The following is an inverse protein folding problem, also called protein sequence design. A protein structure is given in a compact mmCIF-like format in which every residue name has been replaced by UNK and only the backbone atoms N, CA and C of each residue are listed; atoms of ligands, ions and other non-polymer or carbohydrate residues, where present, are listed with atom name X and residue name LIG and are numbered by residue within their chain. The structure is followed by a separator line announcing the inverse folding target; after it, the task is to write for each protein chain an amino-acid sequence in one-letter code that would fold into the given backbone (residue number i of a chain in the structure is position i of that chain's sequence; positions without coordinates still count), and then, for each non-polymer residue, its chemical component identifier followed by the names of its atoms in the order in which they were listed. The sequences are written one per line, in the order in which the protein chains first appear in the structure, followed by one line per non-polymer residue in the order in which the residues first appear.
data_IF_665632064099
#
_entry.id   IF_665632064099
#
_cell.length_a   1.000
_cell.length_b   1.000
_cell.length_c   1.000
_cell.angle_alpha   90.00
_cell.angle_beta   90.00
_cell.angle_gamma   90.00
#
_symmetry.space_group_name_H-M   'P 1'
#
loop_
_entity.id
_entity.type
_entity.pdbx_description
1 polymer ?
#
# COMPACT_ATOMS: atom_id res chain seq x y z
N UNK A 1 14.64 16.61 9.24
CA UNK A 1 14.43 15.33 9.72
C UNK A 1 15.06 14.88 8.15
N UNK A 2 16.37 14.53 8.06
CA UNK A 2 16.96 13.97 7.09
C UNK A 2 15.98 12.77 5.97
N UNK A 3 15.08 12.84 5.26
CA UNK A 3 14.75 12.56 3.97
C UNK A 3 15.47 10.84 4.02
N UNK A 4 15.33 9.69 4.34
CA UNK A 4 15.68 8.14 4.15
C UNK A 4 15.90 8.21 2.87
N UNK A 5 16.50 8.66 2.42
CA UNK A 5 16.85 8.35 0.59
C UNK A 5 16.77 7.12 0.10
N UNK A 6 17.71 5.97 1.08
CA UNK A 6 17.31 4.56 0.38
C UNK A 6 15.57 4.05 0.79
N UNK A 7 14.86 4.41 1.58
CA UNK A 7 13.62 4.25 1.37
C UNK A 7 12.94 4.76 0.28
N UNK A 8 13.15 5.53 0.08
CA UNK A 8 12.46 6.51 -1.61
C UNK A 8 13.44 6.23 -2.40
N UNK A 9 14.62 5.56 -2.74
CA UNK A 9 15.13 4.90 -4.04
C UNK A 9 14.50 3.62 -4.02
N UNK A 10 14.33 2.74 -2.88
CA UNK A 10 13.40 1.58 -3.55
C UNK A 10 12.16 1.93 -3.65
N UNK A 11 11.31 2.55 -3.41
CA UNK A 11 10.41 2.55 -3.46
C UNK A 11 10.33 3.09 -5.21
N UNK A 12 10.92 3.98 -5.45
CA UNK A 12 11.13 4.66 -6.92
C UNK A 12 11.62 3.25 -8.27
N UNK A 13 12.52 2.13 -7.57
CA UNK A 13 12.46 0.84 -8.09
C UNK A 13 11.26 0.30 -8.28
N UNK A 14 10.38 0.06 -6.94
CA UNK A 14 9.04 -0.65 -7.24
C UNK A 14 8.04 0.02 -8.24
N UNK A 15 8.46 1.08 -8.31
CA UNK A 15 7.23 1.86 -9.28
C UNK A 15 7.54 2.03 -10.53
N UNK A 16 9.28 1.64 -10.94
CA UNK A 16 9.84 1.58 -12.24
C UNK A 16 9.10 -0.09 -12.38
N UNK A 17 9.28 -0.99 -11.57
CA UNK A 17 9.35 -2.14 -12.03
C UNK A 17 7.53 -2.84 -12.02
N UNK A 18 6.55 -1.89 -11.38
CA UNK A 18 5.55 -2.53 -11.80
C UNK A 18 4.87 -1.70 -13.54
N UNK A 19 5.67 -0.41 -13.42
CA UNK A 19 5.58 0.41 -14.89
C UNK A 19 6.28 -0.75 -15.79
N UNK A 20 7.44 -1.50 -15.72
CA UNK A 20 7.85 -2.78 -17.04
C UNK A 20 7.20 -3.85 -16.81
N UNK A 21 6.68 -4.00 -15.42
CA UNK A 21 5.64 -5.30 -15.59
C UNK A 21 4.40 -4.91 -16.32
N UNK A 22 3.72 -3.62 -16.60
CA UNK A 22 2.32 -3.25 -17.77
C UNK A 22 3.34 -3.48 -18.97
N UNK A 23 4.27 -2.77 -18.97
CA UNK A 23 4.68 -2.66 -20.53
C UNK A 23 5.00 -4.13 -20.71
N UNK A 24 5.90 -5.10 -20.15
CA UNK A 24 6.30 -6.22 -20.73
C UNK A 24 4.45 -6.97 -21.04
N UNK A 25 3.05 -7.16 -20.40
CA UNK A 25 2.03 -7.55 -20.65
C UNK A 25 1.02 -6.67 -22.22
N UNK A 26 2.03 -5.52 -22.29
CA UNK A 26 1.10 -5.01 -23.31
C UNK A 26 2.08 -5.07 -25.05
N UNK A 27 3.44 -5.55 -24.50
CA UNK A 27 4.24 -5.61 -25.97
C UNK A 27 4.54 -6.82 -26.04
N UNK A 28 4.70 -7.42 -25.15
CA UNK A 28 5.05 -9.39 -25.76
C UNK A 28 4.43 -9.75 -26.42
N UNK A 29 4.84 -10.60 -27.87
CA UNK A 29 3.89 -10.89 -28.97
C UNK A 29 3.79 -12.11 -28.30
N UNK A 30 2.63 -13.07 -28.53
CA UNK A 30 2.08 -14.66 -28.22
C UNK A 30 3.07 -15.69 -28.38
N UNK A 31 3.97 -15.15 -29.01
CA UNK A 31 5.00 -16.52 -29.00
C UNK A 31 6.12 -16.61 -28.58
N UNK A 32 6.28 -15.07 -27.28
CA UNK A 32 6.76 -15.20 -26.22
C UNK A 32 6.39 -14.67 -24.91
N UNK A 33 4.98 -15.21 -24.61
CA UNK A 33 4.34 -14.87 -23.83
C UNK A 33 4.77 -15.97 -22.32
N UNK A 34 5.49 -17.04 -23.05
CA UNK A 34 6.05 -18.10 -21.98
C UNK A 34 7.33 -17.14 -21.35
N UNK A 35 7.66 -16.07 -21.48
CA UNK A 35 9.05 -15.50 -21.03
C UNK A 35 8.29 -14.74 -19.71
N UNK A 36 7.20 -14.26 -19.63
CA UNK A 36 6.26 -13.67 -19.12
C UNK A 36 5.97 -13.70 -17.36
N UNK A 37 5.33 -15.28 -17.43
CA UNK A 37 5.42 -15.92 -16.07
C UNK A 37 6.54 -15.89 -15.69
N UNK A 38 7.70 -16.28 -16.06
CA UNK A 38 9.31 -16.74 -15.62
C UNK A 38 9.51 -15.01 -14.92
N UNK A 39 9.36 -14.08 -15.46
CA UNK A 39 9.55 -12.76 -15.26
C UNK A 39 9.18 -12.56 -13.80
N UNK A 40 7.80 -12.09 -14.18
CA UNK A 40 6.95 -12.48 -12.75
C UNK A 40 7.14 -13.01 -11.76
N UNK A 41 7.13 -14.31 -12.08
CA UNK A 41 7.49 -15.61 -10.37
C UNK A 41 9.10 -15.26 -9.96
N UNK A 42 10.11 -14.59 -10.25
CA UNK A 42 11.37 -13.80 -9.36
C UNK A 42 11.13 -12.77 -9.43
N UNK A 43 10.61 -11.58 -10.22
CA UNK A 43 10.70 -10.35 -9.80
C UNK A 43 9.73 -9.71 -9.18
N UNK A 44 8.44 -10.78 -9.08
CA UNK A 44 6.98 -9.33 -8.88
C UNK A 44 7.20 -9.23 -7.05
N UNK A 45 8.18 -9.66 -6.55
CA UNK A 45 8.55 -9.07 -5.27
C UNK A 45 8.75 -7.68 -5.28
N UNK A 46 9.87 -7.22 -6.33
CA UNK A 46 10.04 -5.90 -6.29
C UNK A 46 9.23 -5.07 -6.68
N UNK A 47 7.52 -5.71 -7.45
CA UNK A 47 6.55 -4.90 -8.04
C UNK A 47 5.79 -4.31 -6.28
N UNK A 48 4.42 -4.70 -6.47
CA UNK A 48 3.46 -3.55 -5.39
C UNK A 48 3.54 -3.82 -4.49
N UNK A 49 4.10 -5.93 -4.23
CA UNK A 49 4.33 -5.91 -2.75
C UNK A 49 5.54 -5.00 -1.53
N UNK A 50 6.47 -5.24 -2.43
CA UNK A 50 7.61 -4.07 -2.02
C UNK A 50 7.18 -2.89 -1.65
N UNK A 51 6.50 -2.22 -3.20
CA UNK A 51 5.91 -0.71 -2.61
C UNK A 51 5.14 -0.22 -1.71
N UNK A 52 4.44 -1.58 -1.07
CA UNK A 52 3.17 -1.07 -0.13
C UNK A 52 3.98 -1.43 0.93
N UNK A 53 5.19 -2.27 1.37
CA UNK A 53 5.78 -2.79 2.32
C UNK A 53 6.73 -1.48 3.25
N UNK A 54 7.40 -1.28 2.00
CA UNK A 54 8.67 0.05 2.11
C UNK A 54 7.42 1.37 2.76
N UNK A 55 6.59 1.39 1.53
CA UNK A 55 5.53 2.39 2.57
C UNK A 55 5.25 2.42 3.94
N UNK A 56 4.57 1.18 4.34
CA UNK A 56 4.38 1.47 5.93
C UNK A 56 5.22 0.93 6.47
N UNK A 57 6.49 0.77 6.33
CA UNK A 57 7.68 1.11 6.93
C UNK A 57 8.22 2.52 7.51
N UNK A 58 8.34 3.32 6.08
CA UNK A 58 8.49 4.64 6.39
C UNK A 58 7.52 5.12 6.87
N UNK A 59 6.27 4.77 6.39
CA UNK A 59 5.24 5.74 7.21
C UNK A 59 5.07 5.49 8.90
N UNK A 60 5.15 4.28 8.90
CA UNK A 60 5.51 4.15 10.75
C UNK A 60 6.77 4.71 11.46
N UNK A 61 7.93 4.99 10.77
CA UNK A 61 9.01 5.69 11.10
C UNK A 61 8.71 7.21 11.40
N UNK A 62 7.94 7.39 10.06
CA UNK A 62 7.60 9.03 10.14
C UNK A 62 6.54 9.42 11.26
N UNK A 63 5.50 8.64 11.80
CA UNK A 63 4.18 8.95 12.59
C UNK A 63 5.26 8.20 14.13
N UNK A 64 6.60 7.68 14.61
CA UNK A 64 7.00 7.49 15.50
C UNK A 64 7.86 8.73 15.59
N UNK A 65 8.45 9.57 14.58
CA UNK A 65 9.29 10.72 14.71
C UNK A 65 8.72 11.84 15.45
N UNK A 66 7.24 12.01 14.37
CA UNK A 66 6.63 12.80 14.75
C UNK A 66 5.70 12.99 16.26
N UNK A 67 5.62 11.46 16.97
CA UNK A 67 5.17 11.32 18.10
C UNK A 67 6.37 12.01 19.21
N UNK A 68 7.20 11.40 18.84
CA UNK A 68 8.65 11.98 19.57
C UNK A 68 8.45 13.72 19.40
N UNK A 69 8.51 14.17 18.54
CA UNK A 69 9.27 15.45 18.05
C UNK A 69 7.44 16.54 18.90
N UNK A 70 5.84 15.64 18.98
CA UNK A 70 5.06 16.14 19.88
C UNK A 70 5.29 16.26 21.37
N UNK A 71 6.41 15.71 21.50
CA UNK A 71 7.01 15.08 23.50
C UNK A 71 7.39 16.16 23.78
N UNK A 72 8.70 16.31 22.66
CA UNK A 72 9.79 17.50 22.94
C UNK A 72 9.50 19.01 22.47
N UNK A 73 8.50 19.33 21.38
CA UNK A 73 8.52 20.93 21.24
C UNK A 73 6.50 21.55 21.88
N UNK A 74 6.50 22.15 22.65
CA UNK A 74 5.67 23.00 23.18
C UNK A 74 4.29 23.63 22.20
N UNK A 75 5.18 23.83 21.14
CA UNK A 75 4.46 24.28 19.67
C UNK A 75 3.21 23.07 18.99
N UNK A 76 4.34 21.81 19.09
CA UNK A 76 3.98 20.47 18.46
C UNK A 76 2.35 19.59 19.56
N UNK A 77 1.61 19.52 19.15
CA UNK A 77 0.42 18.32 19.82
C UNK A 77 0.73 17.45 19.56
N UNK A 78 0.51 16.53 20.30
CA UNK A 78 -0.21 14.62 19.77
C UNK A 78 -0.94 14.80 19.05
N UNK A 79 -2.65 15.55 19.23
CA UNK A 79 -3.36 15.74 18.22
C UNK A 79 -3.24 16.34 16.76
N UNK A 80 -2.31 16.90 16.57
CA UNK A 80 -1.93 17.67 15.83
C UNK A 80 -1.34 16.94 14.84
N UNK A 81 -0.12 16.03 15.44
CA UNK A 81 0.43 14.52 15.05
C UNK A 81 -0.15 13.55 14.40
N UNK A 82 -1.51 13.07 14.94
CA UNK A 82 -2.65 12.66 14.97
C UNK A 82 -3.72 12.72 13.18
N UNK A 83 -4.00 14.21 13.70
CA UNK A 83 -4.37 14.56 12.65
C UNK A 83 -3.63 14.94 11.36
N UNK A 84 -2.86 15.37 11.30
CA UNK A 84 -1.59 15.23 10.01
C UNK A 84 -1.62 13.94 9.73
N UNK A 85 -1.19 12.91 10.21
CA UNK A 85 -1.40 11.36 9.97
C UNK A 85 -2.75 11.16 8.94
N UNK A 86 -3.86 11.20 9.68
CA UNK A 86 -4.87 10.61 9.70
C UNK A 86 -5.48 11.93 8.02
N UNK A 87 -5.75 12.95 8.06
CA UNK A 87 -5.79 14.05 6.89
C UNK A 87 -5.06 13.32 5.98
N UNK A 88 -3.30 12.99 5.45
CA UNK A 88 -2.75 12.25 4.86
C UNK A 88 -3.53 10.86 4.36
N UNK A 89 -3.67 10.01 5.12
CA UNK A 89 -3.79 8.76 4.71
C UNK A 89 -5.42 8.98 4.32
N UNK A 90 -6.44 9.62 4.68
CA UNK A 90 -8.39 9.98 4.33
C UNK A 90 -7.87 10.22 2.69
N UNK A 91 -7.04 11.43 2.29
CA UNK A 91 -6.51 12.16 1.55
C UNK A 91 -5.74 11.16 0.28
N UNK A 92 -5.05 9.90 0.69
CA UNK A 92 -5.03 8.87 -0.25
C UNK A 92 -6.14 8.02 -0.61
N UNK A 93 -7.03 7.80 0.68
CA UNK A 93 -8.06 6.50 0.03
C UNK A 93 -9.36 7.59 -0.63
N UNK A 94 -9.82 8.70 -0.33
CA UNK A 94 -10.20 9.57 -0.94
C UNK A 94 -10.13 9.30 -2.56
N UNK A 95 -8.32 9.37 -3.19
CA UNK A 95 -7.87 9.45 -4.63
C UNK A 95 -8.15 8.48 -4.83
N UNK A 96 -7.97 7.34 -4.27
CA UNK A 96 -7.94 5.97 -4.57
C UNK A 96 -9.54 5.85 -4.92
N UNK A 97 -10.49 6.16 -4.53
CA UNK A 97 -12.03 5.47 -4.49
C UNK A 97 -12.29 5.94 -5.59
N UNK A 98 -12.31 7.79 -6.41
CA UNK A 98 -12.19 8.41 -6.70
C UNK A 98 -11.55 8.04 -8.57
N UNK A 99 -10.68 7.58 -7.89
CA UNK A 99 -9.67 6.87 -9.43
C UNK A 99 -10.45 5.76 -9.86
N UNK A 100 -11.07 4.77 -8.62
CA UNK A 100 -11.78 3.43 -8.97
C UNK A 100 -13.24 3.71 -9.71
N UNK A 101 -13.73 4.25 -9.16
CA UNK A 101 -14.99 4.84 -9.54
C UNK A 101 -14.75 5.44 -11.07
N UNK A 102 -14.01 6.40 -11.26
CA UNK A 102 -13.69 6.42 -12.64
C UNK A 102 -13.13 5.65 -13.54
N UNK A 103 -12.54 4.56 -13.42
CA UNK A 103 -12.46 3.70 -13.77
C UNK A 103 -13.45 2.37 -14.47
N UNK A 104 -14.09 2.31 -13.22
CA UNK A 104 -15.32 1.56 -13.05
C UNK A 104 -16.63 2.06 -14.16
N UNK A 105 -16.60 3.88 -14.35
CA UNK A 105 -17.63 3.96 -14.95
C UNK A 105 -17.15 4.03 -16.52
N UNK A 106 -16.10 4.36 -17.21
CA UNK A 106 -15.28 3.85 -18.38
C UNK A 106 -15.59 2.48 -18.78
N UNK A 107 -15.21 1.63 -18.00
CA UNK A 107 -15.27 0.33 -17.80
C UNK A 107 -16.51 -0.34 -18.38
N UNK A 108 -17.82 0.18 -17.79
CA UNK A 108 -18.98 -0.01 -17.78
C UNK A 108 -19.13 -1.32 -16.28
N UNK A 109 -18.35 -1.59 -16.10
CA UNK A 109 -18.18 -2.68 -14.75
C UNK A 109 -18.04 -2.16 -13.46
N UNK A 110 -19.02 -2.06 -12.59
CA UNK A 110 -19.02 -1.51 -10.95
C UNK A 110 -18.19 -2.39 -10.50
N UNK A 111 -17.54 -3.99 -10.69
CA UNK A 111 -16.39 -5.15 -10.11
C UNK A 111 -15.32 -4.36 -9.93
N UNK A 112 -15.18 -3.64 -11.38
CA UNK A 112 -13.27 -3.02 -11.30
C UNK A 112 -13.28 -1.93 -10.02
N UNK A 113 -14.33 -1.27 -9.54
CA UNK A 113 -14.14 -0.58 -7.95
C UNK A 113 -13.41 -1.27 -6.99
N UNK A 114 -13.31 -2.94 -7.28
CA UNK A 114 -12.74 -3.57 -6.35
C UNK A 114 -11.91 -4.72 -7.29
N UNK A 115 -11.21 -3.89 -8.44
CA UNK A 115 -10.10 -4.93 -8.77
C UNK A 115 -8.85 -4.37 -8.95
N UNK A 116 -8.88 -3.27 -9.07
CA UNK A 116 -7.18 -2.04 -8.94
C UNK A 116 -6.92 -1.57 -6.93
N UNK A 117 -6.14 -1.96 -6.77
CA UNK A 117 -5.82 -1.34 -5.46
C UNK A 117 -4.61 -0.89 -5.00
N UNK A 118 -3.83 -0.40 -5.18
CA UNK A 118 -2.71 -0.33 -4.93
C UNK A 118 -1.98 0.40 -3.76
N UNK A 119 -3.34 1.90 -4.46
CA UNK A 119 -3.45 3.07 -3.61
C UNK A 119 -4.68 2.84 -2.64
N UNK A 120 -5.40 2.31 -2.88
CA UNK A 120 -6.82 1.59 -1.83
C UNK A 120 -6.53 1.16 -0.25
N UNK A 121 -5.74 0.41 -1.22
CA UNK A 121 -4.68 -1.02 -0.09
C UNK A 121 -3.65 -0.04 0.98
N UNK A 122 -3.09 0.76 0.10
CA UNK A 122 -2.31 1.89 1.01
C UNK A 122 -3.28 2.64 1.80
N UNK A 123 -4.03 3.44 1.37
CA UNK A 123 -5.25 4.15 1.75
C UNK A 123 -5.36 3.15 3.30
N UNK A 124 -6.14 2.29 3.09
CA UNK A 124 -6.64 1.24 4.28
C UNK A 124 -5.91 1.15 5.44
N UNK A 125 -4.20 0.71 5.00
CA UNK A 125 -3.72 0.14 4.93
C UNK A 125 -2.73 1.20 6.26
N UNK A 126 -2.59 2.49 5.88
CA UNK A 126 -2.19 3.48 7.07
C UNK A 126 -3.90 3.94 7.44
N UNK A 127 -5.14 4.05 7.21
CA UNK A 127 -5.87 4.07 7.95
C UNK A 127 -5.25 3.30 9.19
N UNK A 128 -5.67 2.20 9.16
CA UNK A 128 -5.65 0.98 10.37
C UNK A 128 -4.23 1.07 10.90
N UNK A 129 -3.36 1.76 10.39
CA UNK A 129 -2.13 1.90 11.36
C UNK A 129 -2.21 2.74 12.14
N UNK A 130 -2.70 3.52 12.26
CA UNK A 130 -3.13 4.62 13.34
C UNK A 130 -3.85 3.59 14.84
N UNK A 131 -4.85 2.72 15.04
CA UNK A 131 -5.71 2.13 15.81
C UNK A 131 -4.49 1.25 16.19
N UNK A 132 -4.12 0.13 15.11
CA UNK A 132 -2.91 -0.99 15.40
C UNK A 132 -2.09 -0.46 16.10
N UNK A 133 -1.29 1.09 16.54
CA UNK A 133 0.20 1.74 16.96
C UNK A 133 -0.38 1.00 18.07
N UNK A 134 -1.85 1.50 18.91
CA UNK A 134 -1.95 1.29 19.99
C UNK A 134 -1.80 0.20 20.91
N UNK A 135 -1.66 -0.36 20.08
CA UNK A 135 -1.52 -1.94 20.47
C UNK A 135 -0.02 -2.66 20.75
N UNK A 136 -0.25 -3.60 21.56
CA UNK A 136 1.53 -4.17 22.28
C UNK A 136 1.64 -4.95 20.76
N UNK A 137 3.23 -5.09 20.57
CA UNK A 137 3.80 -5.63 19.36
C UNK A 137 3.39 -6.97 19.15
N UNK A 138 3.05 -8.41 19.94
CA UNK A 138 2.40 -8.82 19.84
C UNK A 138 0.93 -9.36 19.18
N UNK A 139 0.19 -8.61 19.61
CA UNK A 139 -1.15 -8.34 19.16
C UNK A 139 -1.13 -7.76 17.69
N UNK A 140 -0.14 -6.73 17.25
CA UNK A 140 -0.07 -6.28 15.69
C UNK A 140 0.30 -7.28 14.99
N UNK A 141 1.19 -8.44 15.51
CA UNK A 141 1.36 -9.31 14.89
C UNK A 141 0.44 -10.51 14.57
N UNK A 142 -0.25 -10.96 15.42
CA UNK A 142 -1.30 -11.52 15.70
C UNK A 142 -2.69 -10.71 14.91
N UNK A 143 -3.04 -9.85 14.39
CA UNK A 143 -3.85 -9.01 13.76
C UNK A 143 -3.48 -9.17 12.09
N UNK A 144 -2.01 -9.36 12.03
CA UNK A 144 -1.72 -9.02 10.44
C UNK A 144 -1.71 -10.61 10.11
N UNK A 145 -1.73 -11.49 11.05
CA UNK A 145 -1.58 -12.91 10.67
C UNK A 145 -2.91 -13.44 10.87
N UNK A 146 -4.10 -13.48 11.46
CA UNK A 146 -5.31 -13.63 11.40
C UNK A 146 -5.93 -12.57 9.86
N UNK A 147 -5.34 -11.39 9.70
CA UNK A 147 -5.89 -10.68 8.13
C UNK A 147 -5.54 -11.24 7.14
N UNK A 148 -4.19 -12.23 7.24
CA UNK A 148 -3.83 -13.18 6.23
C UNK A 148 -4.68 -14.28 6.22
N UNK A 149 -5.12 -15.32 7.02
CA UNK A 149 -5.22 -15.91 7.24
C UNK A 149 -7.31 -16.29 6.90
N UNK A 150 -7.94 -15.05 7.07
CA UNK A 150 -9.03 -14.81 6.47
C UNK A 150 -8.86 -14.03 5.28
N UNK A 151 -8.39 -13.56 4.46
CA UNK A 151 -8.12 -13.08 3.20
C UNK A 151 -8.04 -14.50 2.20
N UNK A 152 -7.26 -15.60 3.23
CA UNK A 152 -7.24 -16.92 2.28
C UNK A 152 -8.25 -17.55 2.36
N UNK A 153 -8.77 -17.51 3.36
CA UNK A 153 -10.44 -18.19 3.12
C UNK A 153 -11.48 -17.49 2.74
N UNK A 154 -11.31 -16.20 2.95
CA UNK A 154 -12.84 -15.20 2.09
C UNK A 154 -12.22 -15.65 0.74
N UNK A 155 -10.85 -15.58 0.19
CA UNK A 155 -10.50 -16.01 -1.02
C UNK A 155 -11.81 -17.55 -1.39
N UNK A 156 -11.24 -18.22 -0.73
CA UNK A 156 -11.69 -19.47 -0.92
C UNK A 156 -12.97 -19.43 -1.15
N UNK A 157 -14.04 -18.29 -0.56
CA UNK A 157 -15.30 -18.66 -0.60
C UNK A 157 -15.70 -17.96 -1.22
N UNK A 158 -14.77 -16.91 -1.48
CA UNK A 158 -15.34 -15.65 -2.56
C UNK A 158 -15.07 -15.98 -4.02
N UNK A 159 -13.99 -17.03 -4.20
CA UNK A 159 -13.94 -17.55 -5.68
C UNK A 159 -14.77 -18.52 -6.21
N UNK A 160 -15.59 -17.62 -7.65
CA UNK A 160 -16.10 -18.83 -8.20
C UNK A 160 -15.91 -19.81 -8.71
#
# INVERSE_FOLDING_TARGET
MERLKALDTLRGISICWMIVGHLIGWWIIGEDFWISPLIFSYLDFLGSTAFILISGISMTIFFRTRMQKAQRFEYYSKKMARNDYLLRSTFIMIVALFYNLFVAFFVGDFTQIWKWFVLFAIGVSLLMAYPCLHFPKFTRVLIAIISWLLYIILLDFLAP
#
